data_IF_357694291564
#
_entry.id   IF_357694291564
#
_cell.length_a   1.000
_cell.length_b   1.000
_cell.length_c   1.000
_cell.angle_alpha   90.00
_cell.angle_beta   90.00
_cell.angle_gamma   90.00
#
_symmetry.space_group_name_H-M   'P 1'
#
loop_
_entity.id
_entity.type
_entity.pdbx_description
1 polymer ?
#
# COMPACT_ATOMS: atom_id res chain seq x y z
N UNK A 1 8.94 24.76 10.74
CA UNK A 1 8.75 23.45 11.09
C UNK A 1 10.03 22.88 10.36
N UNK A 2 10.68 22.37 11.10
CA UNK A 2 11.81 21.42 10.06
C UNK A 2 11.32 20.06 9.08
N UNK A 3 11.95 20.55 7.80
CA UNK A 3 11.16 18.90 6.86
C UNK A 3 12.09 18.45 6.90
N UNK A 4 11.97 17.01 7.36
CA UNK A 4 13.24 15.83 7.30
C UNK A 4 13.34 14.95 5.27
N UNK A 5 14.33 15.53 4.85
CA UNK A 5 14.36 14.80 3.29
C UNK A 5 14.40 13.55 3.16
N UNK A 6 14.35 12.84 4.20
CA UNK A 6 14.26 11.19 4.11
C UNK A 6 12.96 10.41 4.05
N UNK A 7 12.26 11.60 4.84
CA UNK A 7 9.98 11.51 4.57
C UNK A 7 9.73 11.44 3.45
N UNK A 8 8.77 10.95 3.27
CA UNK A 8 7.55 11.35 2.06
C UNK A 8 6.86 12.53 2.53
N UNK A 9 6.42 12.92 3.50
CA UNK A 9 5.50 14.49 3.95
C UNK A 9 6.60 15.47 4.45
N UNK A 10 5.71 16.10 4.54
CA UNK A 10 6.85 17.58 4.01
C UNK A 10 6.27 17.72 5.44
N UNK A 11 5.52 17.67 6.49
CA UNK A 11 5.36 17.67 8.43
C UNK A 11 4.30 16.64 8.93
N UNK A 12 4.63 16.73 10.48
CA UNK A 12 3.74 15.68 11.00
C UNK A 12 2.78 15.85 10.97
N UNK A 13 1.74 16.87 10.56
CA UNK A 13 0.37 17.44 10.42
C UNK A 13 -0.02 16.04 8.97
N UNK A 14 0.79 16.55 7.92
CA UNK A 14 0.72 16.31 6.71
C UNK A 14 0.68 14.06 6.73
N UNK A 15 1.82 14.02 7.02
CA UNK A 15 2.35 12.79 7.59
C UNK A 15 0.47 12.12 8.33
N UNK A 16 0.20 12.59 9.05
CA UNK A 16 -0.91 12.19 10.34
C UNK A 16 -2.30 12.04 9.04
N UNK A 17 -2.52 13.03 8.21
CA UNK A 17 -3.54 12.76 7.50
C UNK A 17 -3.24 12.06 6.40
N UNK A 18 -1.96 11.93 5.73
CA UNK A 18 -2.32 10.72 4.87
C UNK A 18 -1.90 9.25 5.41
N UNK A 19 -1.63 9.06 6.57
CA UNK A 19 -1.50 7.36 7.30
C UNK A 19 -2.82 7.61 7.35
N UNK A 20 -4.11 8.38 7.96
CA UNK A 20 -5.69 8.21 7.74
C UNK A 20 -6.02 8.20 6.42
N UNK A 21 -6.11 8.69 5.63
CA UNK A 21 -6.91 8.64 4.49
C UNK A 21 -6.26 7.14 3.75
N UNK A 22 -5.21 6.89 3.91
CA UNK A 22 -4.49 5.62 3.31
C UNK A 22 -5.60 4.47 4.39
N UNK A 23 -5.56 4.33 5.26
CA UNK A 23 -5.73 3.64 5.65
C UNK A 23 -7.28 3.32 5.88
N UNK A 24 -8.08 4.59 6.00
CA UNK A 24 -9.51 4.13 5.97
C UNK A 24 -10.07 3.48 3.81
N UNK A 25 -8.43 3.98 2.87
CA UNK A 25 -9.68 3.06 2.19
C UNK A 25 -8.31 1.70 1.92
N UNK A 26 -7.44 1.52 2.61
CA UNK A 26 -7.45 -0.11 2.78
C UNK A 26 -8.00 -1.05 3.59
N UNK A 27 -8.81 -0.01 4.58
CA UNK A 27 -9.80 -1.41 5.59
C UNK A 27 -11.08 -0.80 4.37
N UNK A 28 -11.22 -0.40 3.75
CA UNK A 28 -12.77 -0.33 2.68
C UNK A 28 -12.32 -1.63 1.70
N UNK A 29 -11.19 -1.36 0.75
CA UNK A 29 -10.49 -2.50 0.39
C UNK A 29 -10.56 -4.02 0.76
N UNK A 30 -9.93 -4.26 1.91
CA UNK A 30 -10.01 -5.20 2.68
C UNK A 30 -11.92 -5.89 3.15
N UNK A 31 -12.52 -4.82 3.61
CA UNK A 31 -13.93 -5.24 3.46
C UNK A 31 -14.57 -5.81 2.33
N UNK A 32 -14.16 -5.20 0.98
CA UNK A 32 -14.87 -5.61 -0.17
C UNK A 32 -14.03 -6.69 -0.53
N UNK A 33 -13.19 -7.15 -0.09
CA UNK A 33 -12.10 -8.73 -0.95
C UNK A 33 -13.32 -9.69 0.02
N UNK A 34 -12.99 -9.56 1.74
CA UNK A 34 -14.15 -10.02 2.79
C UNK A 34 -15.36 -10.17 2.53
N UNK A 35 -15.73 -9.27 1.84
CA UNK A 35 -17.17 -9.51 0.67
C UNK A 35 -17.53 -10.58 -0.19
N UNK A 36 -16.48 -10.71 -0.82
CA UNK A 36 -16.18 -11.40 -1.84
C UNK A 36 -16.01 -12.95 -1.47
N UNK A 37 -15.34 -13.17 -0.62
CA UNK A 37 -14.63 -14.44 -0.34
C UNK A 37 -15.78 -14.91 0.46
N UNK A 38 -16.69 -14.01 0.86
CA UNK A 38 -17.79 -14.40 2.35
C UNK A 38 -19.07 -14.91 1.07
N UNK A 39 -19.32 -14.58 0.17
CA UNK A 39 -20.36 -14.85 -0.55
C UNK A 39 -20.11 -15.43 -1.58
N UNK A 40 -18.86 -15.31 -2.36
CA UNK A 40 -18.83 -16.32 -3.48
C UNK A 40 -19.35 -17.45 -3.64
N UNK A 41 -19.43 -18.47 -2.48
CA UNK A 41 -19.58 -20.30 -2.14
C UNK A 41 -18.25 -20.87 -2.12
N UNK A 42 -18.02 -21.53 -3.29
CA UNK A 42 -16.97 -22.33 -4.10
C UNK A 42 -16.10 -21.01 -4.75
N UNK A 43 -15.03 -21.06 -4.30
CA UNK A 43 -14.13 -19.88 -5.24
C UNK A 43 -13.23 -20.94 -6.68
N UNK A 44 -13.91 -21.23 -7.92
CA UNK A 44 -13.47 -21.83 -8.96
C UNK A 44 -12.17 -20.72 -9.58
N UNK A 45 -11.46 -21.54 -10.06
CA UNK A 45 -10.79 -20.29 -11.30
C UNK A 45 -11.55 -19.24 -12.28
N UNK A 46 -12.92 -19.78 -13.07
CA UNK A 46 -13.93 -18.73 -13.45
C UNK A 46 -14.39 -17.35 -12.69
N UNK A 47 -14.43 -17.91 -11.27
CA UNK A 47 -15.74 -17.36 -10.78
C UNK A 47 -14.29 -16.43 -10.41
N UNK A 48 -12.95 -16.50 -9.69
CA UNK A 48 -11.56 -15.81 -9.52
C UNK A 48 -11.18 -14.82 -10.69
N UNK A 49 -10.90 -15.61 -11.24
CA UNK A 49 -10.48 -14.41 -12.97
C UNK A 49 -11.92 -13.86 -12.96
N UNK A 50 -13.10 -13.92 -13.12
CA UNK A 50 -14.26 -13.50 -13.19
C UNK A 50 -14.34 -11.87 -12.38
N UNK A 51 -14.07 -12.33 -11.14
CA UNK A 51 -14.06 -10.69 -10.18
C UNK A 51 -12.87 -9.94 -10.69
N UNK A 52 -11.24 -10.26 -10.93
CA UNK A 52 -10.26 -10.09 -11.39
C UNK A 52 -10.25 -8.77 -12.63
N UNK A 53 -11.54 -9.76 -13.32
CA UNK A 53 -11.38 -9.19 -14.23
C UNK A 53 -12.37 -7.68 -14.58
N UNK A 54 -13.54 -7.55 -13.27
CA UNK A 54 -13.88 -6.32 -13.37
C UNK A 54 -13.33 -5.14 -13.39
N UNK A 55 -13.55 -3.89 -14.18
CA UNK A 55 -12.73 -2.39 -14.11
C UNK A 55 -13.29 -2.36 -12.74
N UNK A 56 -13.68 -2.00 -11.80
CA UNK A 56 -14.26 -2.03 -10.45
C UNK A 56 -13.28 -2.49 -9.19
N UNK A 57 -12.71 -4.03 -9.58
CA UNK A 57 -11.93 -4.53 -8.91
C UNK A 57 -10.64 -4.34 -9.00
N UNK A 58 -9.81 -4.11 -10.57
CA UNK A 58 -8.88 -3.48 -10.62
C UNK A 58 -8.51 -2.04 -10.15
N UNK A 59 -9.37 -1.19 -10.62
CA UNK A 59 -8.78 0.10 -10.62
C UNK A 59 -9.03 0.17 -8.50
N UNK A 60 -10.05 -0.49 -8.19
CA UNK A 60 -10.15 -0.10 -6.16
C UNK A 60 -8.73 -1.48 -5.76
N UNK A 61 -7.89 -1.98 -6.45
CA UNK A 61 -7.02 -3.16 -6.52
C UNK A 61 -5.50 -1.88 -6.25
N UNK A 62 -5.59 -1.32 -7.52
CA UNK A 62 -4.35 -0.21 -7.46
C UNK A 62 -4.46 1.25 -7.16
N UNK A 63 -5.79 1.66 -6.43
CA UNK A 63 -5.93 2.63 -5.59
C UNK A 63 -5.34 2.38 -3.96
N UNK A 64 -5.89 0.63 -3.99
CA UNK A 64 -5.31 0.00 -2.14
C UNK A 64 -3.91 -0.11 -2.73
N UNK A 65 -3.14 -0.77 -3.91
CA UNK A 65 -1.44 -0.23 -3.54
C UNK A 65 -0.79 0.87 -3.53
N UNK A 66 -1.78 2.26 -4.44
CA UNK A 66 -1.13 3.06 -4.06
C UNK A 66 -1.46 3.87 -2.35
N UNK A 67 -2.14 3.55 -1.84
CA UNK A 67 -2.26 3.51 -0.65
C UNK A 67 -1.81 2.90 0.40
N UNK A 68 -1.12 1.40 -0.01
CA UNK A 68 0.37 1.02 1.12
C UNK A 68 0.92 1.21 0.62
N UNK A 69 1.66 1.74 -0.48
CA UNK A 69 2.48 2.69 -1.00
C UNK A 69 3.16 3.69 0.14
N UNK A 70 1.94 4.84 0.42
CA UNK A 70 1.77 5.98 1.21
C UNK A 70 1.98 5.62 2.37
N UNK A 71 1.11 4.41 2.78
CA UNK A 71 0.40 4.26 4.32
C UNK A 71 2.07 3.68 4.88
N UNK A 72 2.79 3.17 4.54
CA UNK A 72 3.96 1.84 4.45
C UNK A 72 5.20 2.77 4.41
N UNK A 73 5.13 3.27 3.45
CA UNK A 73 6.46 4.45 3.54
C UNK A 73 6.55 5.25 4.29
N UNK A 74 5.26 5.81 5.27
CA UNK A 74 5.25 6.86 6.38
C UNK A 74 5.76 6.13 7.61
N UNK A 75 4.80 5.03 7.82
CA UNK A 75 4.87 3.96 8.70
C UNK A 75 6.18 3.16 8.94
N UNK A 76 7.03 2.78 7.94
CA UNK A 76 8.03 2.21 8.29
C UNK A 76 9.49 3.57 8.52
N UNK A 77 9.25 4.49 7.67
CA UNK A 77 9.95 5.42 8.21
C UNK A 77 9.98 5.76 9.67
N UNK A 78 9.16 5.76 9.87
CA UNK A 78 8.64 6.42 11.56
C UNK A 78 8.92 5.08 12.32
N UNK A 79 9.39 3.97 12.44
CA UNK A 79 9.54 2.74 12.79
C UNK A 79 11.49 2.54 12.49
N UNK A 80 11.72 3.00 11.29
CA UNK A 80 13.32 3.16 11.10
C UNK A 80 13.98 4.16 11.61
N UNK A 81 12.92 5.76 12.24
CA UNK A 81 13.84 6.73 12.72
C UNK A 81 13.85 6.61 14.61
N UNK A 82 12.88 5.75 15.00
CA UNK A 82 12.55 5.41 16.32
C UNK A 82 13.65 4.23 16.22
N UNK A 83 13.50 3.21 15.89
CA UNK A 83 14.59 1.98 16.24
C UNK A 83 15.74 1.71 16.03
N UNK A 84 16.03 2.56 14.32
CA UNK A 84 17.39 2.43 13.94
C UNK A 84 18.16 3.75 14.07
N UNK A 85 19.31 3.46 14.59
CA UNK A 85 20.62 4.82 14.94
C UNK A 85 21.42 4.78 14.38
N UNK A 86 21.63 3.66 13.39
CA UNK A 86 23.17 4.08 12.70
C UNK A 86 22.37 4.93 11.35
N UNK A 87 23.15 5.89 10.74
CA UNK A 87 22.31 6.38 9.62
C UNK A 87 22.54 5.80 8.49
N UNK A 88 23.70 5.32 8.20
CA UNK A 88 23.95 4.47 6.66
C UNK A 88 22.98 3.44 6.91
N UNK A 89 22.80 2.24 7.94
CA UNK A 89 21.88 1.14 7.98
C UNK A 89 20.66 1.74 7.61
N UNK A 90 19.87 3.12 8.58
CA UNK A 90 18.81 3.47 8.52
C UNK A 90 18.47 3.51 7.03
N UNK A 91 19.11 4.61 6.49
CA UNK A 91 18.78 4.98 5.65
C UNK A 91 18.57 3.61 3.78
N UNK A 92 19.84 2.76 4.10
CA UNK A 92 19.81 1.84 3.07
C UNK A 92 18.51 0.88 3.28
N UNK A 93 18.03 0.06 4.45
CA UNK A 93 16.66 -0.16 4.80
C UNK A 93 15.50 0.49 3.96
N UNK A 94 15.49 2.13 4.71
CA UNK A 94 14.56 3.10 4.15
C UNK A 94 15.03 2.76 2.70
N UNK A 95 15.61 2.85 1.75
CA UNK A 95 15.50 2.73 0.58
C UNK A 95 14.86 1.48 -0.26
N UNK A 96 15.67 -0.14 0.48
CA UNK A 96 15.45 -0.78 0.44
C UNK A 96 13.89 -1.27 0.60
N UNK A 97 12.63 -0.57 1.60
CA UNK A 97 11.70 -0.96 1.37
C UNK A 97 10.71 0.27 0.71
N UNK A 98 11.54 1.65 0.24
CA UNK A 98 10.61 2.06 -0.92
C UNK A 98 11.07 1.18 -2.33
N UNK A 99 12.16 0.83 -2.75
CA UNK A 99 12.01 0.05 -4.03
C UNK A 99 10.92 -1.45 -3.78
N UNK A 100 10.79 -1.78 -2.67
CA UNK A 100 9.86 -2.87 -2.37
C UNK A 100 8.53 -2.46 -2.30
N UNK A 101 8.29 -1.57 -2.07
CA UNK A 101 6.59 -0.92 -2.15
C UNK A 101 6.47 -0.23 -3.50
N UNK A 102 7.05 0.16 -4.31
CA UNK A 102 7.09 0.57 -5.93
C UNK A 102 7.00 -0.87 -6.43
N UNK A 103 7.95 -1.64 -6.33
CA UNK A 103 7.46 -2.84 -7.20
C UNK A 103 6.57 -3.59 -6.67
N UNK A 104 5.56 -3.32 -5.70
CA UNK A 104 4.36 -4.16 -5.33
C UNK A 104 3.57 -3.04 -5.98
N UNK A 105 3.37 -1.82 -6.57
CA UNK A 105 2.47 -1.34 -7.15
C UNK A 105 2.77 -1.51 -8.84
N UNK A 106 4.05 -1.58 -8.87
CA UNK A 106 4.42 -2.24 -10.64
C UNK A 106 3.82 -3.47 -10.80
N UNK A 107 4.11 -4.39 -10.05
CA UNK A 107 3.80 -5.44 -10.12
C UNK A 107 2.34 -5.99 -10.18
N UNK A 108 2.02 -5.57 -8.97
CA UNK A 108 0.29 -5.42 -8.69
C UNK A 108 -0.53 -4.72 -10.20
N UNK A 109 0.30 -4.09 -10.46
CA UNK A 109 -0.50 -3.63 -11.86
C UNK A 109 -0.33 -4.04 -13.04
N UNK A 110 0.52 -5.03 -13.45
CA UNK A 110 1.44 -5.88 -14.50
C UNK A 110 0.30 -6.92 -14.03
N UNK A 111 -0.04 -7.61 -12.46
CA UNK A 111 -1.07 -8.47 -12.78
C UNK A 111 -2.18 -8.54 -12.97
N UNK A 112 -2.99 -7.20 -12.40
CA UNK A 112 -4.63 -6.83 -12.70
C UNK A 112 -5.09 -6.35 -14.33
N UNK A 113 -3.80 -5.61 -14.76
CA UNK A 113 -3.80 -5.15 -15.99
C UNK A 113 -3.30 -6.22 -17.34
N UNK A 114 -2.61 -7.28 -16.88
CA UNK A 114 -2.37 -8.64 -17.55
C UNK A 114 -3.26 -9.83 -17.69
N UNK A 115 -4.38 -9.55 -16.52
CA UNK A 115 -5.03 -10.76 -16.23
C UNK A 115 -6.59 -10.06 -17.23
#
# INVERSE_FOLDING_TARGET
>A
MVSNASALGRNGVHDWLLIRASAIVIVLYVIYIIGFIATAGDITYEIWRGFFAMALTKVFTLLTLFSILVHAWIGMWQVLTDYIKPLALRLILQLAIVVALLVYVIYGTIVVWGA
#
